data_IF_540492880774
#
_entry.id   IF_540492880774
#
_cell.length_a   1.000
_cell.length_b   1.000
_cell.length_c   1.000
_cell.angle_alpha   90.00
_cell.angle_beta   90.00
_cell.angle_gamma   90.00
#
_symmetry.space_group_name_H-M   'P 1'
#
loop_
_entity.id
_entity.type
_entity.pdbx_description
1 polymer ?
#
# COMPACT_ATOMS: atom_id res chain seq x y z
N UNK A 1 10.90 -8.36 24.52
CA UNK A 1 10.36 -7.06 23.20
C UNK A 1 9.16 -6.11 23.09
N UNK A 2 9.55 -5.01 22.84
CA UNK A 2 8.53 -4.09 22.67
C UNK A 2 7.59 -4.28 21.85
N UNK A 3 6.66 -3.52 22.18
CA UNK A 3 5.35 -3.59 21.73
C UNK A 3 5.16 -2.66 20.58
N UNK A 4 5.44 -2.79 19.17
CA UNK A 4 5.58 -1.35 18.01
C UNK A 4 4.01 -1.38 17.67
N UNK A 5 3.56 -0.07 17.71
CA UNK A 5 2.03 0.38 17.38
C UNK A 5 2.57 1.78 16.15
N UNK A 6 2.14 1.35 14.88
CA UNK A 6 1.75 2.79 14.27
C UNK A 6 0.21 2.75 14.06
N UNK A 7 -0.14 5.01 13.43
CA UNK A 7 -0.88 5.04 13.62
C UNK A 7 -0.93 5.57 12.18
N UNK A 8 -1.75 5.51 11.37
CA UNK A 8 -2.43 5.97 9.79
C UNK A 8 -3.66 6.96 9.81
N UNK A 9 -3.22 8.46 10.19
CA UNK A 9 -4.51 9.01 10.64
C UNK A 9 -5.02 9.47 9.17
N UNK A 10 -5.31 8.94 8.08
CA UNK A 10 -5.63 8.90 6.78
C UNK A 10 -4.85 7.75 5.62
N UNK A 11 -6.13 6.74 5.71
CA UNK A 11 -5.69 5.34 5.69
C UNK A 11 -6.25 4.94 4.32
N UNK A 12 -5.76 4.38 3.34
CA UNK A 12 -6.40 4.26 1.91
C UNK A 12 -6.51 2.65 2.18
N UNK A 13 -7.69 2.48 0.78
CA UNK A 13 -7.16 1.26 0.21
C UNK A 13 -6.48 1.64 -1.45
N UNK A 14 -5.34 1.38 -1.33
CA UNK A 14 -4.42 1.69 -3.26
C UNK A 14 -5.20 0.40 -4.01
N UNK A 15 -4.64 1.37 -5.03
CA UNK A 15 -5.45 0.33 -6.23
C UNK A 15 -4.16 0.15 -7.64
N UNK A 16 -4.00 -0.18 -7.85
CA UNK A 16 -2.62 -0.27 -9.21
C UNK A 16 -2.86 -1.40 -10.20
N UNK A 17 -2.99 -1.14 -11.13
CA UNK A 17 -3.43 -1.67 -12.70
C UNK A 17 -1.81 -1.67 -13.10
N UNK A 18 -1.97 -3.02 -14.18
CA UNK A 18 -0.92 -2.44 -15.48
C UNK A 18 -1.62 -2.29 -16.72
N UNK A 19 -0.65 -1.37 -17.17
CA UNK A 19 -1.24 -0.74 -18.73
C UNK A 19 0.49 -0.89 -19.69
N UNK A 20 -0.01 -1.12 -21.11
CA UNK A 20 0.81 -1.44 -21.47
C UNK A 20 2.26 -0.65 -22.17
N UNK A 21 1.58 0.86 -21.92
CA UNK A 21 1.91 2.22 -22.56
C UNK A 21 1.43 3.09 -21.79
N UNK A 22 1.59 4.32 -21.32
CA UNK A 22 1.28 5.43 -21.17
C UNK A 22 1.61 6.68 -21.67
N UNK A 23 0.29 6.99 -22.66
CA UNK A 23 0.20 8.08 -23.57
C UNK A 23 -0.74 9.25 -23.45
N UNK A 24 -0.06 10.69 -23.43
CA UNK A 24 -0.67 11.73 -23.45
C UNK A 24 -1.51 11.36 -24.40
N UNK A 25 -3.42 12.35 -24.08
CA UNK A 25 -4.50 12.40 -24.44
C UNK A 25 -5.24 11.34 -24.91
N UNK A 26 -4.45 10.36 -24.52
CA UNK A 26 -5.51 8.79 -25.09
C UNK A 26 -5.95 8.10 -23.76
N UNK A 27 -7.08 7.80 -24.03
CA UNK A 27 -7.58 6.38 -22.92
C UNK A 27 -6.37 5.64 -22.86
N UNK A 28 -6.17 5.27 -21.62
CA UNK A 28 -5.04 3.84 -20.92
C UNK A 28 -6.36 2.87 -20.58
N UNK A 29 -6.02 1.90 -21.47
CA UNK A 29 -6.26 0.99 -21.11
C UNK A 29 -6.07 0.20 -19.81
N UNK A 30 -5.95 -0.24 -18.59
CA UNK A 30 -5.64 -1.16 -17.63
C UNK A 30 -6.26 -2.51 -17.85
N UNK A 31 -5.44 -3.41 -16.81
CA UNK A 31 -5.57 -4.93 -16.52
C UNK A 31 -6.59 -4.64 -15.45
N UNK A 32 -7.21 -6.04 -14.68
CA UNK A 32 -8.26 -5.76 -13.48
C UNK A 32 -6.77 -4.97 -12.28
N UNK A 33 -7.57 -3.98 -11.02
CA UNK A 33 -6.72 -3.24 -10.22
C UNK A 33 -6.71 -4.58 -9.76
N UNK A 34 -5.40 -4.71 -8.61
CA UNK A 34 -5.32 -4.83 -7.37
C UNK A 34 -5.15 -3.96 -6.36
N UNK A 35 -5.61 -4.52 -5.28
CA UNK A 35 -5.86 -3.66 -3.71
C UNK A 35 -5.24 -3.91 -2.78
N UNK A 36 -4.89 -2.87 -1.95
CA UNK A 36 -3.85 -3.27 -0.52
C UNK A 36 -3.85 -2.55 -0.15
N UNK A 37 -3.92 -2.88 1.16
CA UNK A 37 -3.68 -1.78 2.00
C UNK A 37 -2.76 -0.48 2.35
N UNK A 38 -3.15 0.97 1.90
CA UNK A 38 -2.20 2.09 1.93
C UNK A 38 -2.27 2.56 3.27
N UNK A 39 -1.60 3.81 3.09
CA UNK A 39 -1.15 4.90 4.46
C UNK A 39 0.10 4.52 4.80
N UNK A 40 0.60 5.58 5.51
CA UNK A 40 2.13 5.83 6.51
C UNK A 40 2.20 4.11 7.32
N UNK A 41 1.68 4.68 8.42
CA UNK A 41 1.65 3.65 9.68
C UNK A 41 1.66 2.21 9.05
N UNK A 42 0.26 2.09 7.86
CA UNK A 42 -0.35 0.72 7.46
C UNK A 42 1.22 -0.07 6.84
N UNK A 43 1.84 0.62 6.01
CA UNK A 43 2.98 0.38 5.20
C UNK A 43 4.20 0.36 6.05
N UNK A 44 4.48 1.08 7.27
CA UNK A 44 5.66 0.86 7.98
C UNK A 44 5.25 -0.48 8.70
N UNK A 45 3.60 -1.24 9.59
CA UNK A 45 3.80 -2.25 9.66
C UNK A 45 4.21 -3.47 8.96
N UNK A 46 3.75 -3.34 7.88
CA UNK A 46 4.03 -3.97 6.58
C UNK A 46 5.69 -4.12 6.59
N UNK A 47 6.35 -3.03 6.41
CA UNK A 47 7.44 -3.22 6.24
C UNK A 47 8.47 -4.19 7.14
N UNK A 48 7.66 -3.89 8.68
CA UNK A 48 8.43 -4.71 9.78
C UNK A 48 8.11 -5.86 9.73
N UNK A 49 7.21 -6.10 9.33
CA UNK A 49 6.64 -8.21 9.30
C UNK A 49 7.34 -8.62 8.17
N UNK A 50 7.74 -8.32 7.06
CA UNK A 50 8.86 -8.63 5.77
C UNK A 50 10.44 -8.81 6.33
N UNK A 51 10.56 -7.75 7.67
CA UNK A 51 11.80 -7.89 7.99
C UNK A 51 11.81 -9.23 9.59
N UNK A 52 10.72 -9.62 9.72
CA UNK A 52 10.78 -10.42 10.86
C UNK A 52 10.07 -9.74 12.34
N UNK A 53 10.07 -8.50 12.48
CA UNK A 53 9.56 -7.95 13.33
C UNK A 53 7.94 -7.69 13.39
N UNK A 54 7.27 -8.06 14.55
CA UNK A 54 6.00 -7.90 14.54
C UNK A 54 5.26 -5.97 14.86
N UNK A 55 4.56 -5.83 13.97
CA UNK A 55 4.05 -4.00 14.73
C UNK A 55 2.23 -4.03 14.23
N UNK A 56 1.81 -3.79 15.10
CA UNK A 56 0.31 -3.51 15.37
C UNK A 56 -0.09 -1.88 14.61
N UNK A 57 -0.49 -2.06 13.83
CA UNK A 57 -1.69 -0.60 12.92
C UNK A 57 -2.98 -0.43 13.50
N UNK A 58 -3.09 1.03 13.33
CA UNK A 58 -3.98 1.54 13.72
C UNK A 58 -4.72 2.99 12.98
#
# INVERSE_FOLDING_TARGET
MVDVVTLTMNPSVDRSCDAERVVGDEKIRCGPPRREPGGGGINVARAMKRLGEEARAF
#
